data_IF_375502265845
#
_entry.id   IF_375502265845
#
_cell.length_a   1.000
_cell.length_b   1.000
_cell.length_c   1.000
_cell.angle_alpha   90.00
_cell.angle_beta   90.00
_cell.angle_gamma   90.00
#
_symmetry.space_group_name_H-M   'P 1'
#
loop_
_entity.id
_entity.type
_entity.pdbx_description
1 polymer ?
#
# COMPACT_ATOMS: atom_id res chain seq x y z
N UNK A 1 -58.77 25.70 31.18
CA UNK A 1 -58.38 27.36 30.65
C UNK A 1 -57.16 27.06 31.31
N UNK A 2 -55.67 26.96 30.68
CA UNK A 2 -55.08 27.89 30.13
C UNK A 2 -54.27 28.69 30.97
N UNK A 3 -53.02 28.51 30.83
CA UNK A 3 -51.67 28.26 29.83
C UNK A 3 -50.26 28.46 30.93
N UNK A 4 -49.34 27.40 30.84
CA UNK A 4 -47.83 27.62 30.14
C UNK A 4 -47.92 28.99 30.85
N UNK A 5 -46.82 28.91 31.32
CA UNK A 5 -45.28 29.51 30.62
C UNK A 5 -44.11 29.10 31.84
N UNK A 6 -43.13 29.05 31.94
CA UNK A 6 -41.75 28.90 31.96
C UNK A 6 -40.86 29.43 33.06
N UNK A 7 -39.90 28.86 33.90
CA UNK A 7 -38.69 28.35 33.21
C UNK A 7 -37.88 27.50 33.92
N UNK A 8 -36.89 26.79 33.64
CA UNK A 8 -35.90 26.00 34.06
C UNK A 8 -34.83 26.66 33.75
N UNK A 9 -34.13 26.97 35.34
CA UNK A 9 -33.11 27.37 34.90
C UNK A 9 -32.02 25.82 34.89
N UNK A 10 -31.31 25.77 34.12
CA UNK A 10 -29.93 24.69 34.07
C UNK A 10 -28.92 25.17 34.67
N UNK A 11 -28.23 24.83 35.78
CA UNK A 11 -26.73 24.84 36.22
C UNK A 11 -25.84 23.60 35.36
N UNK A 12 -25.75 23.66 34.14
CA UNK A 12 -24.75 22.99 34.47
C UNK A 12 -23.21 23.80 34.40
N UNK A 13 -22.97 22.80 35.79
CA UNK A 13 -21.15 23.65 35.71
C UNK A 13 -20.11 23.23 34.55
N UNK A 14 -20.02 23.61 33.60
CA UNK A 14 -19.23 23.05 32.71
C UNK A 14 -17.12 23.12 33.64
N UNK A 15 -17.23 21.92 33.77
CA UNK A 15 -16.29 21.84 34.33
C UNK A 15 -15.31 21.82 33.08
N UNK A 16 -14.22 23.38 33.12
CA UNK A 16 -13.35 23.89 32.24
C UNK A 16 -12.20 23.41 32.42
N UNK A 17 -12.49 21.77 32.33
CA UNK A 17 -10.78 21.63 31.78
C UNK A 17 -10.00 22.24 31.29
N UNK A 18 -9.37 23.00 31.09
CA UNK A 18 -7.91 24.11 30.86
C UNK A 18 -7.15 22.38 30.27
N UNK A 19 -7.45 21.95 29.04
CA UNK A 19 -6.27 21.19 28.05
C UNK A 19 -5.26 22.50 28.06
N UNK A 20 -4.12 22.17 28.87
CA UNK A 20 -3.26 22.46 28.77
C UNK A 20 -2.40 22.14 27.17
N UNK A 21 -2.67 22.82 25.94
CA UNK A 21 -2.12 22.56 25.17
C UNK A 21 -0.82 22.51 25.28
N UNK A 22 -0.21 21.38 25.88
CA UNK A 22 1.80 21.44 25.29
C UNK A 22 2.07 21.33 24.02
N UNK A 23 2.17 22.55 23.25
CA UNK A 23 2.43 22.97 21.95
C UNK A 23 3.70 21.95 22.13
N UNK A 24 3.68 20.75 21.25
CA UNK A 24 5.05 19.92 21.15
C UNK A 24 5.83 20.98 19.90
N UNK A 25 6.83 21.83 20.23
CA UNK A 25 7.46 22.77 19.19
C UNK A 25 8.23 21.23 18.10
N UNK A 26 7.83 21.86 17.02
CA UNK A 26 8.59 21.08 15.91
C UNK A 26 10.18 21.50 16.24
N UNK A 27 11.24 20.58 16.35
CA UNK A 27 12.31 20.55 16.43
C UNK A 27 12.70 22.35 15.97
N UNK A 28 13.52 22.63 16.82
CA UNK A 28 14.12 23.88 16.87
C UNK A 28 15.03 23.77 15.51
N UNK A 29 14.90 24.35 14.63
CA UNK A 29 16.23 24.74 13.58
C UNK A 29 16.62 25.83 13.75
N UNK A 30 17.65 25.38 14.71
CA UNK A 30 18.98 25.86 15.51
C UNK A 30 20.03 25.36 13.59
N UNK A 31 20.06 26.54 13.13
CA UNK A 31 21.03 26.72 11.86
C UNK A 31 20.78 26.84 10.64
N UNK A 32 19.33 26.76 10.24
CA UNK A 32 18.37 27.43 8.92
C UNK A 32 18.83 28.37 8.28
N UNK A 33 19.64 28.70 6.93
CA UNK A 33 20.05 29.49 6.77
C UNK A 33 19.26 30.39 5.44
N UNK A 34 18.60 29.33 4.91
CA UNK A 34 17.15 29.92 4.21
C UNK A 34 15.79 29.18 4.13
N UNK A 35 15.14 28.38 3.50
CA UNK A 35 13.95 27.88 3.68
C UNK A 35 14.10 26.73 4.95
N UNK A 36 13.27 26.99 5.90
CA UNK A 36 13.13 26.28 6.79
C UNK A 36 11.77 25.35 7.07
N UNK A 37 11.04 25.42 6.22
CA UNK A 37 9.33 25.21 6.31
C UNK A 37 9.44 24.07 5.57
N UNK A 38 9.19 22.72 6.25
CA UNK A 38 9.47 21.30 6.05
C UNK A 38 7.78 21.15 5.29
N UNK A 39 8.06 20.19 3.79
CA UNK A 39 6.63 19.94 3.39
C UNK A 39 5.72 19.47 4.89
N UNK A 40 4.23 20.05 4.26
CA UNK A 40 3.13 19.22 5.02
C UNK A 40 2.29 18.65 5.38
N UNK A 41 1.66 17.63 5.75
CA UNK A 41 0.18 17.29 5.30
C UNK A 41 -1.18 17.80 5.97
N UNK A 42 -0.46 19.02 6.57
CA UNK A 42 -1.49 19.84 7.15
C UNK A 42 -1.53 21.08 7.71
N UNK A 43 -0.60 21.31 8.86
CA UNK A 43 -0.54 22.77 9.53
C UNK A 43 0.77 23.30 8.94
N UNK A 44 0.98 24.29 8.89
CA UNK A 44 2.30 24.80 8.64
C UNK A 44 3.35 24.98 10.16
N UNK A 45 4.47 25.75 10.33
CA UNK A 45 5.05 25.55 12.10
C UNK A 45 4.40 26.50 12.74
N UNK A 46 3.93 27.59 12.15
CA UNK A 46 3.33 28.86 13.18
C UNK A 46 1.75 28.32 12.98
N UNK A 47 1.11 27.27 12.98
CA UNK A 47 -0.03 26.39 13.22
C UNK A 47 -0.99 26.81 11.88
N UNK A 48 -0.73 27.24 10.95
CA UNK A 48 -1.64 27.62 9.87
C UNK A 48 -2.27 26.13 8.99
N UNK A 49 -3.39 26.19 9.24
CA UNK A 49 -4.26 24.88 8.38
C UNK A 49 -3.75 25.25 6.60
N UNK A 50 -2.62 24.35 5.93
CA UNK A 50 -2.38 24.43 4.72
C UNK A 50 -3.59 23.31 3.78
N UNK A 51 -3.60 22.01 4.31
CA UNK A 51 -4.26 20.93 4.03
C UNK A 51 -4.85 20.59 4.34
N UNK A 52 -6.53 20.30 4.10
CA UNK A 52 -7.14 19.20 4.99
C UNK A 52 -6.89 17.96 4.28
N UNK A 53 -7.87 17.22 5.45
CA UNK A 53 -7.47 15.48 5.04
C UNK A 53 -6.33 15.20 4.16
N UNK A 54 -5.23 15.27 4.94
CA UNK A 54 -3.63 15.22 4.87
C UNK A 54 -3.45 13.63 4.73
N UNK A 55 -4.17 12.87 5.66
CA UNK A 55 -3.74 11.64 5.30
C UNK A 55 -5.55 10.61 4.99
N UNK A 56 -5.47 9.85 4.20
CA UNK A 56 -6.65 9.06 3.58
C UNK A 56 -6.19 8.04 4.04
N UNK A 57 -6.38 6.73 4.67
CA UNK A 57 -6.16 5.77 5.01
C UNK A 57 -7.61 4.11 4.98
N UNK A 58 -7.28 3.49 3.81
CA UNK A 58 -8.54 2.32 3.66
C UNK A 58 -9.55 3.15 3.58
N UNK A 59 -10.06 4.65 2.84
CA UNK A 59 -11.23 5.26 2.89
C UNK A 59 -11.17 6.31 4.59
N UNK A 60 -10.52 5.99 5.42
CA UNK A 60 -10.64 6.83 6.33
C UNK A 60 -9.69 8.24 6.31
N UNK A 61 -10.35 9.47 6.34
CA UNK A 61 -9.34 10.46 6.33
C UNK A 61 -9.68 11.75 7.34
N UNK A 62 -8.35 12.05 7.51
CA UNK A 62 -7.37 12.71 8.93
C UNK A 62 -6.92 14.19 8.49
N UNK A 63 -7.60 14.79 9.01
CA UNK A 63 -6.40 16.39 9.11
C UNK A 63 -4.92 16.01 10.27
N UNK A 64 -3.97 16.21 9.62
CA UNK A 64 -2.82 16.12 10.54
C UNK A 64 -2.37 17.53 10.72
N UNK A 65 -2.77 17.49 11.91
CA UNK A 65 -2.44 18.64 12.58
C UNK A 65 -0.95 18.47 13.94
N UNK A 66 -0.87 17.83 14.28
CA UNK A 66 0.51 17.28 15.27
C UNK A 66 1.15 16.01 14.51
N UNK A 67 2.56 16.41 15.14
CA UNK A 67 3.70 14.92 14.79
C UNK A 67 3.08 13.77 15.24
N UNK A 68 2.45 13.88 16.32
CA UNK A 68 1.86 12.65 17.15
C UNK A 68 0.42 12.12 16.89
N UNK A 69 -0.44 12.03 16.32
CA UNK A 69 -1.52 11.67 16.46
C UNK A 69 -2.40 10.18 16.48
N UNK A 70 -2.88 9.64 17.24
CA UNK A 70 -3.99 8.13 17.02
C UNK A 70 -4.92 8.87 15.98
N UNK A 71 -5.35 7.61 15.66
CA UNK A 71 -6.58 7.62 14.67
C UNK A 71 -7.18 6.03 14.64
N UNK A 72 -8.36 6.17 14.64
CA UNK A 72 -9.18 4.58 14.32
C UNK A 72 -8.50 3.99 13.39
N UNK A 73 -8.12 2.45 13.99
CA UNK A 73 -7.11 1.55 13.51
C UNK A 73 -8.18 0.96 11.92
N UNK A 74 -7.00 1.36 10.70
CA UNK A 74 -7.80 0.74 10.21
C UNK A 74 -7.35 -1.21 9.61
N UNK A 75 -8.46 -1.90 9.67
CA UNK A 75 -8.06 -3.38 9.40
C UNK A 75 -8.53 -3.63 8.27
N UNK A 76 -7.60 -3.72 7.65
CA UNK A 76 -7.32 -5.31 6.52
C UNK A 76 -7.23 -6.60 6.05
N UNK A 77 -7.55 -7.22 5.26
CA UNK A 77 -7.19 -9.09 5.17
C UNK A 77 -6.16 -9.05 4.23
N UNK A 78 -5.47 -10.06 4.46
CA UNK A 78 -4.07 -10.45 3.77
C UNK A 78 -4.60 -10.90 2.47
N UNK A 79 -3.82 -10.43 1.62
CA UNK A 79 -4.24 -10.55 -0.02
C UNK A 79 -5.54 -9.31 -0.87
N UNK A 80 -5.57 -8.41 0.38
CA UNK A 80 -6.83 -6.98 0.01
C UNK A 80 -5.21 -6.51 -0.56
N UNK A 81 -5.44 -5.07 -1.60
CA UNK A 81 -4.65 -3.67 -2.14
C UNK A 81 -5.65 -3.08 -1.17
N UNK A 82 -4.19 -2.47 0.19
CA UNK A 82 -4.29 -1.20 1.15
C UNK A 82 -3.79 -0.05 -0.25
N UNK A 83 -5.10 1.38 -0.46
CA UNK A 83 -4.73 2.23 -0.54
C UNK A 83 -4.62 3.49 0.70
N UNK A 84 -3.75 4.21 0.31
CA UNK A 84 -3.23 5.25 1.43
C UNK A 84 -3.04 6.69 0.60
N UNK A 85 -3.75 7.70 0.68
CA UNK A 85 -3.84 8.67 0.10
C UNK A 85 -2.97 9.74 0.88
N UNK A 86 -1.75 10.57 0.67
CA UNK A 86 -1.04 11.99 1.29
C UNK A 86 -1.67 12.78 0.40
N UNK A 87 -2.10 13.95 1.08
CA UNK A 87 -1.81 15.46 0.41
C UNK A 87 -0.43 16.13 1.21
N UNK A 88 0.29 16.73 0.27
CA UNK A 88 1.25 16.96 0.71
C UNK A 88 1.42 18.61 0.37
N UNK A 89 1.70 19.59 1.03
CA UNK A 89 2.30 21.25 0.64
C UNK A 89 3.99 20.98 0.72
N UNK A 90 4.08 21.71 -0.22
CA UNK A 90 5.55 22.41 -0.43
C UNK A 90 5.19 24.06 -0.81
N UNK A 91 5.81 24.52 0.17
CA UNK A 91 5.89 26.18 -0.06
C UNK A 91 6.80 26.32 -1.29
N UNK A 92 7.36 25.76 -1.71
CA UNK A 92 8.41 25.89 -2.92
C UNK A 92 8.07 25.80 -4.13
N UNK A 93 6.70 24.84 -3.71
CA UNK A 93 6.28 24.81 -4.69
C UNK A 93 6.42 23.01 -4.92
N UNK A 94 5.52 22.22 -5.60
CA UNK A 94 5.34 21.04 -6.01
C UNK A 94 6.60 20.43 -6.56
N UNK A 95 7.64 20.95 -6.98
CA UNK A 95 8.82 20.18 -7.44
C UNK A 95 9.64 20.51 -6.67
N UNK A 96 9.46 21.40 -5.33
CA UNK A 96 10.47 21.48 -4.51
C UNK A 96 10.40 20.05 -3.14
N UNK A 97 9.37 19.19 -3.68
CA UNK A 97 9.05 17.58 -2.83
C UNK A 97 10.27 16.85 -3.31
N UNK A 98 11.00 16.59 -2.40
CA UNK A 98 12.22 15.13 -2.99
C UNK A 98 11.75 14.20 -2.51
N UNK A 99 10.97 13.93 -1.24
CA UNK A 99 11.06 12.61 -0.53
C UNK A 99 9.35 12.44 -0.10
N UNK A 100 8.79 11.41 -0.35
CA UNK A 100 7.69 11.09 0.69
C UNK A 100 7.55 9.60 0.88
N UNK A 101 8.10 9.02 1.86
CA UNK A 101 7.65 7.83 2.52
C UNK A 101 6.71 7.54 3.55
N UNK A 102 5.88 6.01 3.63
CA UNK A 102 4.97 5.59 3.89
C UNK A 102 5.54 4.13 4.78
N UNK A 103 5.45 4.07 5.91
CA UNK A 103 6.05 3.08 6.27
C UNK A 103 5.31 1.94 7.20
N UNK A 104 4.97 0.81 8.03
CA UNK A 104 4.15 0.29 8.48
C UNK A 104 5.65 0.11 9.41
N UNK A 105 5.22 0.62 11.11
CA UNK A 105 6.29 0.13 12.08
C UNK A 105 5.47 0.07 13.47
N UNK A 106 6.15 -0.68 14.28
CA UNK A 106 6.52 -0.62 16.18
C UNK A 106 6.76 0.35 16.49
N UNK A 107 6.27 1.33 16.49
CA UNK A 107 6.66 2.60 17.17
C UNK A 107 6.75 2.66 18.15
N UNK A 108 6.94 2.92 19.37
CA UNK A 108 7.45 2.85 20.74
C UNK A 108 7.42 4.62 20.90
N UNK A 109 8.62 5.20 20.55
CA UNK A 109 8.79 6.41 20.46
C UNK A 109 10.27 6.69 18.96
N UNK A 110 10.68 8.23 19.15
CA UNK A 110 10.94 8.62 17.95
C UNK A 110 12.72 7.87 17.97
N UNK A 111 13.06 7.09 19.03
CA UNK A 111 14.25 6.74 19.05
C UNK A 111 14.30 4.92 18.82
N UNK A 112 13.12 5.10 19.62
CA UNK A 112 12.65 3.21 19.59
C UNK A 112 11.58 2.53 18.68
N UNK A 113 12.04 2.74 17.68
CA UNK A 113 10.60 2.23 16.36
C UNK A 113 11.23 0.92 15.30
N UNK A 114 10.53 0.45 14.56
CA UNK A 114 11.09 -0.71 13.94
C UNK A 114 10.40 -0.92 12.83
N UNK A 115 10.62 -0.50 11.81
CA UNK A 115 9.61 -0.16 10.51
C UNK A 115 10.16 -1.87 9.89
N UNK A 116 8.53 -2.09 9.40
CA UNK A 116 8.50 -3.55 9.17
C UNK A 116 8.56 -3.50 7.91
N UNK A 117 7.92 -2.73 6.70
CA UNK A 117 7.97 -2.08 5.70
C UNK A 117 7.74 -0.42 5.31
N UNK A 118 8.80 -0.13 4.05
CA UNK A 118 8.45 1.21 4.03
C UNK A 118 8.49 1.35 2.58
N UNK A 119 7.70 2.27 1.71
CA UNK A 119 7.55 2.84 0.59
C UNK A 119 7.59 3.88 0.46
N UNK A 120 8.37 4.23 -0.53
CA UNK A 120 8.66 5.91 -0.45
C UNK A 120 8.86 5.85 -2.15
N UNK A 121 8.54 6.97 -2.30
CA UNK A 121 8.78 8.14 -3.21
C UNK A 121 9.83 9.29 -3.23
N UNK A 122 10.34 9.52 -4.49
CA UNK A 122 11.37 10.02 -4.32
C UNK A 122 11.62 10.76 -5.83
N UNK A 123 11.61 12.20 -5.95
CA UNK A 123 11.78 12.98 -7.11
C UNK A 123 12.93 13.54 -7.12
N UNK A 124 13.84 13.71 -8.52
CA UNK A 124 14.95 13.91 -8.39
C UNK A 124 14.52 15.78 -9.27
N UNK A 125 15.98 16.53 -9.30
CA UNK A 125 15.97 18.48 -9.61
C UNK A 125 15.61 18.08 -10.92
N UNK A 126 15.51 16.68 -11.71
CA UNK A 126 14.73 17.17 -12.78
C UNK A 126 13.44 16.70 -13.39
N UNK A 127 12.86 16.09 -12.35
CA UNK A 127 11.94 15.60 -11.97
C UNK A 127 11.36 14.01 -12.14
N UNK A 128 12.50 13.34 -11.62
CA UNK A 128 12.34 11.92 -12.70
C UNK A 128 11.95 11.43 -11.08
N UNK A 129 10.50 10.46 -11.21
CA UNK A 129 10.19 9.53 -10.02
C UNK A 129 10.41 8.45 -9.83
N UNK A 130 10.66 7.90 -8.88
CA UNK A 130 11.11 6.54 -8.30
C UNK A 130 10.40 6.15 -7.17
N UNK A 131 9.96 5.05 -7.16
CA UNK A 131 9.22 4.24 -6.03
C UNK A 131 10.59 3.58 -5.81
N UNK A 132 10.73 3.35 -4.35
CA UNK A 132 11.54 2.08 -3.61
C UNK A 132 10.73 1.45 -2.56
N UNK A 133 11.13 0.13 -2.32
CA UNK A 133 9.91 -0.64 -1.51
C UNK A 133 10.97 -1.41 -0.30
N UNK A 134 11.54 -0.74 1.12
CA UNK A 134 12.12 -1.99 1.80
C UNK A 134 11.20 -2.63 2.86
N UNK A 135 11.35 -4.08 2.86
CA UNK A 135 10.11 -5.34 3.28
C UNK A 135 11.09 -6.12 3.88
N UNK A 136 11.64 -5.81 4.92
CA UNK A 136 12.35 -7.45 5.27
C UNK A 136 11.57 -8.02 6.21
N UNK A 137 10.29 -7.93 6.29
CA UNK A 137 9.02 -8.76 7.38
C UNK A 137 8.03 -9.44 5.69
N UNK A 138 8.60 -8.76 4.42
CA UNK A 138 7.76 -9.58 3.52
C UNK A 138 6.74 -9.68 3.76
N UNK A 139 5.95 -8.09 4.44
CA UNK A 139 4.80 -7.92 4.94
C UNK A 139 3.55 -7.69 3.48
N UNK A 140 4.34 -6.63 2.84
CA UNK A 140 4.05 -6.20 1.61
C UNK A 140 3.94 -6.89 0.32
N UNK A 141 3.53 -6.54 -1.11
CA UNK A 141 3.67 -6.70 -2.42
C UNK A 141 3.47 -5.74 -3.27
N UNK A 142 3.86 -5.21 -4.32
CA UNK A 142 3.41 -4.63 -5.75
C UNK A 142 3.08 -3.38 -5.77
N UNK A 143 4.47 -2.82 -4.48
CA UNK A 143 3.70 -1.15 -4.07
C UNK A 143 4.30 -0.40 -5.05
N UNK A 144 3.17 0.59 -5.31
CA UNK A 144 3.22 1.50 -6.14
C UNK A 144 2.50 3.08 -5.61
N UNK A 145 3.52 4.31 -6.30
CA UNK A 145 3.04 5.47 -5.79
C UNK A 145 2.80 6.29 -6.68
N UNK A 146 1.78 7.09 -7.35
CA UNK A 146 0.74 7.77 -8.24
C UNK A 146 1.42 9.10 -7.37
N UNK A 147 2.28 10.28 -7.93
CA UNK A 147 2.19 11.41 -7.39
C UNK A 147 1.48 12.12 -8.33
N UNK A 148 0.54 13.33 -8.39
CA UNK A 148 -0.20 14.17 -9.10
C UNK A 148 -0.36 15.24 -8.57
N UNK A 149 0.36 16.47 -9.32
CA UNK A 149 0.11 17.97 -8.52
C UNK A 149 -0.91 18.14 -8.62
N UNK A 150 -1.89 18.92 -7.67
CA UNK A 150 -2.95 19.74 -7.78
C UNK A 150 -2.84 20.78 -8.29
N UNK A 151 -2.00 21.19 -7.23
CA UNK A 151 -1.90 22.86 -7.66
C UNK A 151 -0.26 23.41 -8.12
N UNK A 152 -0.16 24.47 -7.60
CA UNK A 152 1.15 24.88 -7.70
C UNK A 152 2.67 24.47 -6.18
N UNK A 153 1.47 24.36 -5.25
CA UNK A 153 1.97 23.71 -4.14
C UNK A 153 1.71 22.54 -3.13
N UNK A 154 0.37 22.27 -4.00
CA UNK A 154 -0.36 20.74 -3.54
C UNK A 154 -0.03 19.35 -3.70
N UNK A 155 0.62 18.56 -3.61
CA UNK A 155 0.76 16.50 -3.99
C UNK A 155 0.06 16.04 -3.44
N UNK A 156 -0.56 15.42 -4.63
CA UNK A 156 -1.47 13.76 -3.75
C UNK A 156 -0.68 12.96 -4.14
N UNK A 157 0.03 12.27 -3.19
CA UNK A 157 0.31 10.65 -3.63
C UNK A 157 -0.36 9.53 -3.19
N UNK A 158 -0.73 8.75 -3.63
CA UNK A 158 -1.46 7.80 -4.03
C UNK A 158 -0.41 5.73 -3.69
N UNK A 159 -0.42 5.74 -2.70
CA UNK A 159 0.15 4.46 -2.18
C UNK A 159 -0.60 3.37 -2.46
N UNK A 160 -0.03 2.16 -3.17
CA UNK A 160 -0.78 1.20 -3.46
C UNK A 160 0.16 -0.06 -2.75
N UNK A 161 -0.51 -0.94 -2.40
CA UNK A 161 0.62 -2.07 -1.58
C UNK A 161 -0.64 -3.75 -1.32
N UNK A 162 -0.12 -4.81 -1.56
CA UNK A 162 -0.87 -5.76 -1.01
C UNK A 162 -0.14 -6.26 0.22
N UNK A 163 -1.22 -6.91 1.02
CA UNK A 163 -0.42 -7.20 2.37
C UNK A 163 -0.69 -8.77 2.31
N UNK A 164 0.54 -9.20 2.58
CA UNK A 164 1.05 -10.32 2.40
C UNK A 164 0.94 -11.58 3.46
N UNK A 165 1.16 -10.75 4.60
CA UNK A 165 1.06 -10.75 6.23
C UNK A 165 0.17 -10.68 6.81
N UNK A 166 -0.76 -11.52 7.93
CA UNK A 166 -1.17 -10.51 9.33
C UNK A 166 -0.54 -9.92 10.06
N UNK A 167 -0.39 -9.24 10.89
CA UNK A 167 -0.12 -8.35 11.90
C UNK A 167 -1.01 -7.26 12.69
N UNK A 168 -0.25 -7.52 13.94
CA UNK A 168 -0.84 -6.62 15.09
C UNK A 168 -1.24 -5.02 14.54
N UNK A 169 -1.77 -4.48 15.85
CA UNK A 169 -1.73 -3.37 15.36
C UNK A 169 -0.79 -2.40 14.90
N UNK A 170 -0.25 -1.81 14.43
CA UNK A 170 1.07 -0.54 14.23
C UNK A 170 0.91 0.69 13.61
N UNK A 171 2.14 1.15 14.18
CA UNK A 171 1.94 2.73 13.31
C UNK A 171 2.17 2.64 12.40
N UNK A 172 1.28 4.01 11.28
CA UNK A 172 1.61 4.79 10.09
C UNK A 172 3.02 5.43 10.29
N UNK A 173 4.10 5.59 9.99
CA UNK A 173 5.08 7.04 9.85
C UNK A 173 4.86 7.35 8.35
N UNK A 174 4.85 8.58 8.62
CA UNK A 174 5.14 9.29 6.91
C UNK A 174 6.19 10.25 7.19
N UNK A 175 7.28 10.16 6.42
CA UNK A 175 8.33 11.65 6.12
C UNK A 175 8.31 11.88 5.14
N UNK A 176 8.67 13.21 4.78
CA UNK A 176 8.43 13.91 4.20
C UNK A 176 10.07 15.46 3.95
N UNK A 177 10.49 15.20 3.14
CA UNK A 177 11.55 16.28 2.71
C UNK A 177 11.97 16.66 1.35
N UNK A 178 12.09 18.32 1.44
CA UNK A 178 12.36 18.93 0.37
C UNK A 178 13.47 18.93 -0.38
N UNK A 179 13.37 19.72 -1.49
CA UNK A 179 15.17 20.16 -2.08
C UNK A 179 15.80 20.88 -1.19
N UNK A 180 16.13 21.58 0.37
CA UNK A 180 16.65 22.00 0.61
C UNK A 180 16.85 21.64 1.92
N UNK A 181 16.41 19.92 2.05
CA UNK A 181 16.06 18.96 3.09
C UNK A 181 15.62 19.25 4.64
N UNK A 182 14.39 20.37 4.63
CA UNK A 182 13.66 20.32 5.48
C UNK A 182 12.89 19.52 5.57
N UNK A 183 12.62 18.54 6.72
CA UNK A 183 11.96 17.13 6.84
C UNK A 183 10.99 17.40 8.23
N UNK A 184 9.93 16.31 7.75
CA UNK A 184 9.03 16.40 8.92
C UNK A 184 8.67 14.82 8.76
N UNK A 185 7.92 14.83 9.93
CA UNK A 185 7.78 13.65 10.36
C UNK A 185 5.92 13.41 10.78
N UNK A 186 5.15 12.57 10.37
CA UNK A 186 3.99 12.47 10.84
C UNK A 186 3.75 11.17 11.48
N UNK A 187 3.47 10.59 12.82
CA UNK A 187 3.31 9.05 13.36
C UNK A 187 1.92 8.95 13.78
N UNK A 188 1.66 8.14 13.03
CA UNK A 188 0.41 8.25 13.25
C UNK A 188 -0.28 6.82 14.06
N UNK A 189 -0.46 7.02 15.54
CA UNK A 189 -0.76 5.68 16.22
C UNK A 189 -1.58 4.66 15.95
N UNK A 190 -1.36 3.54 16.31
CA UNK A 190 -2.24 2.80 16.16
C UNK A 190 -3.39 2.43 15.00
N UNK A 191 -3.06 3.00 13.84
CA UNK A 191 -3.15 3.34 12.73
C UNK A 191 -3.84 2.40 11.79
N UNK A 192 -3.07 1.00 11.68
CA UNK A 192 -3.31 -0.33 11.03
C UNK A 192 -3.37 -1.35 11.29
N UNK A 193 -3.82 -2.53 10.87
CA UNK A 193 -3.62 -4.02 11.39
C UNK A 193 -4.24 -4.75 10.02
N UNK A 194 -3.17 -6.26 9.71
CA UNK A 194 -3.96 -6.96 9.02
C UNK A 194 -4.43 -8.40 9.86
N UNK A 195 -5.37 -8.96 8.95
CA UNK A 195 -5.98 -10.59 9.80
C UNK A 195 -5.94 -11.30 8.57
N UNK A 196 -6.05 -12.90 8.93
CA UNK A 196 -5.50 -13.93 7.90
C UNK A 196 -5.19 -14.83 8.30
N UNK A 197 -4.44 -15.57 6.67
CA UNK A 197 -3.39 -16.28 6.66
C UNK A 197 -1.75 -15.17 6.38
N UNK A 198 -1.07 -15.76 6.09
CA UNK A 198 0.02 -15.74 4.99
C UNK A 198 -0.14 -16.05 3.64
N UNK A 199 -0.02 -15.44 2.75
CA UNK A 199 -0.12 -15.46 1.50
C UNK A 199 1.29 -15.80 0.84
N UNK A 200 1.44 -17.13 1.25
CA UNK A 200 3.13 -17.65 0.52
C UNK A 200 2.99 -17.83 -1.25
N UNK A 201 3.84 -16.88 -1.60
CA UNK A 201 3.78 -17.34 -3.13
C UNK A 201 4.20 -17.86 -3.21
N UNK A 202 3.67 -19.49 -4.29
CA UNK A 202 4.03 -20.57 -4.51
C UNK A 202 4.79 -20.10 -5.92
N UNK A 203 6.23 -19.80 -5.64
CA UNK A 203 7.26 -20.20 -6.57
C UNK A 203 6.42 -21.05 -7.59
N UNK A 204 6.47 -20.22 -8.34
CA UNK A 204 5.62 -21.22 -9.42
C UNK A 204 7.47 -22.13 -10.27
N UNK A 205 6.67 -23.45 -9.44
CA UNK A 205 7.96 -24.31 -9.80
C UNK A 205 7.89 -24.06 -11.49
N UNK A 206 9.39 -24.09 -12.17
CA UNK A 206 9.61 -24.06 -13.16
C UNK A 206 9.03 -25.01 -13.77
N UNK A 207 8.28 -25.18 -14.84
CA UNK A 207 7.06 -25.95 -15.43
C UNK A 207 7.94 -27.37 -15.59
N UNK A 208 7.52 -27.96 -15.36
CA UNK A 208 8.29 -29.66 -14.89
C UNK A 208 8.29 -30.13 -16.67
N UNK A 209 9.04 -30.03 -16.84
CA UNK A 209 10.05 -30.18 -18.36
C UNK A 209 9.41 -31.12 -18.62
N UNK A 210 8.15 -31.21 -19.61
CA UNK A 210 7.43 -32.21 -20.09
C UNK A 210 7.99 -32.45 -22.00
N UNK A 211 8.80 -33.26 -22.24
CA UNK A 211 9.25 -33.30 -23.43
C UNK A 211 7.98 -33.22 -24.45
N UNK A 212 8.12 -32.95 -25.51
CA UNK A 212 6.44 -33.05 -26.49
C UNK A 212 6.53 -34.45 -26.93
N UNK A 213 5.30 -34.64 -27.05
CA UNK A 213 4.57 -35.86 -27.25
C UNK A 213 5.08 -37.08 -27.91
N UNK A 214 5.88 -36.80 -29.16
CA UNK A 214 6.58 -37.62 -29.56
C UNK A 214 7.91 -38.19 -29.20
N UNK A 215 8.83 -37.03 -28.76
CA UNK A 215 10.20 -37.34 -27.76
C UNK A 215 9.65 -38.16 -26.83
N UNK A 216 8.56 -38.20 -25.95
CA UNK A 216 8.50 -39.40 -24.74
C UNK A 216 8.33 -40.47 -25.99
N UNK A 217 7.64 -40.75 -27.07
CA UNK A 217 7.11 -42.08 -27.19
C UNK A 217 8.67 -42.56 -27.94
N UNK A 218 10.01 -41.47 -28.44
CA UNK A 218 11.13 -41.80 -29.05
C UNK A 218 12.20 -42.59 -27.89
N UNK A 219 11.72 -41.91 -26.66
CA UNK A 219 12.27 -42.30 -25.43
C UNK A 219 11.90 -43.63 -25.24
N UNK A 220 10.87 -43.95 -25.55
CA UNK A 220 10.19 -45.52 -25.01
C UNK A 220 9.13 -45.55 -24.28
N UNK A 221 8.57 -44.31 -24.44
CA UNK A 221 6.72 -43.92 -23.57
C UNK A 221 6.01 -44.69 -24.40
N UNK A 222 4.65 -45.45 -23.95
CA UNK A 222 3.66 -45.74 -24.52
C UNK A 222 2.82 -44.80 -25.07
N UNK A 223 2.64 -44.74 -26.09
CA UNK A 223 1.73 -43.54 -26.44
C UNK A 223 0.33 -42.85 -25.62
N UNK A 224 0.11 -43.85 -25.40
CA UNK A 224 -1.08 -43.69 -23.69
C UNK A 224 -0.59 -43.41 -22.77
N UNK A 225 0.76 -43.77 -22.56
CA UNK A 225 1.21 -43.00 -21.35
C UNK A 225 2.06 -41.68 -20.41
N UNK A 226 2.09 -40.73 -22.33
CA UNK A 226 2.37 -39.89 -22.85
C UNK A 226 1.88 -38.42 -21.80
N UNK A 227 2.42 -38.17 -21.11
CA UNK A 227 2.59 -36.64 -19.75
C UNK A 227 2.06 -35.58 -21.15
N UNK A 228 1.31 -34.68 -20.77
CA UNK A 228 0.62 -33.73 -21.15
C UNK A 228 1.47 -32.56 -19.82
N UNK A 229 1.80 -31.14 -20.41
CA UNK A 229 1.69 -30.16 -19.66
C UNK A 229 0.22 -29.89 -19.45
N UNK A 230 0.19 -29.22 -17.35
CA UNK A 230 -1.02 -28.84 -17.25
C UNK A 230 -1.89 -27.85 -18.08
N UNK A 231 -2.81 -28.04 -18.19
CA UNK A 231 -4.03 -27.19 -19.53
C UNK A 231 -4.33 -28.07 -20.68
N UNK A 232 -3.23 -29.31 -21.18
CA UNK A 232 -3.45 -30.12 -22.02
C UNK A 232 -4.03 -31.22 -22.32
N UNK A 233 -4.80 -31.78 -22.83
CA UNK A 233 -5.28 -32.95 -23.15
C UNK A 233 -4.57 -34.11 -23.83
N UNK A 234 -4.52 -35.15 -23.59
CA UNK A 234 -3.41 -36.26 -24.25
C UNK A 234 -4.74 -36.75 -25.36
N UNK A 235 -4.12 -36.63 -26.70
CA UNK A 235 -5.45 -37.55 -27.80
C UNK A 235 -4.57 -38.34 -28.45
N UNK A 236 -4.95 -38.97 -28.84
CA UNK A 236 -4.18 -40.31 -29.55
C UNK A 236 -4.88 -40.37 -31.04
N UNK A 237 -4.43 -39.70 -32.23
CA UNK A 237 -4.74 -39.45 -32.88
C UNK A 237 -5.30 -41.14 -33.82
N UNK A 238 -5.80 -40.89 -35.04
CA UNK A 238 -6.61 -42.29 -35.79
C UNK A 238 -5.18 -43.04 -36.20
N UNK A 239 -3.76 -41.64 -36.66
CA UNK A 239 -3.02 -42.62 -37.01
C UNK A 239 -1.88 -43.56 -35.90
N UNK A 240 -2.33 -43.53 -34.74
CA UNK A 240 -1.55 -44.01 -33.25
C UNK A 240 -0.73 -42.82 -32.75
N UNK A 241 -0.66 -41.68 -33.23
CA UNK A 241 0.33 -41.01 -32.65
C UNK A 241 -0.47 -40.05 -31.75
N UNK A 242 0.18 -39.99 -30.56
CA UNK A 242 0.15 -39.03 -29.45
C UNK A 242 0.50 -37.73 -29.61
N UNK A 243 -0.79 -36.56 -29.29
CA UNK A 243 -1.12 -35.32 -29.28
C UNK A 243 -0.95 -34.64 -27.97
N UNK A 244 -0.88 -33.62 -27.04
CA UNK A 244 -1.30 -32.71 -26.05
C UNK A 244 -1.61 -31.86 -26.90
N UNK A 245 -3.11 -31.25 -26.83
CA UNK A 245 -3.92 -30.56 -27.33
C UNK A 245 -4.90 -29.68 -26.19
N UNK A 246 -5.34 -28.50 -26.32
CA UNK A 246 -5.96 -27.97 -25.32
C UNK A 246 -7.81 -28.65 -25.90
N UNK A 247 -8.15 -29.16 -24.24
CA UNK A 247 -9.16 -29.74 -24.43
C UNK A 247 -10.23 -29.05 -25.39
N UNK A 248 -10.54 -27.83 -25.83
CA UNK A 248 -11.86 -27.60 -26.54
C UNK A 248 -11.39 -28.33 -27.76
N UNK A 249 -9.96 -28.43 -28.55
CA UNK A 249 -9.59 -28.84 -29.48
C UNK A 249 -9.09 -30.50 -29.16
N UNK A 250 -9.26 -30.91 -28.65
CA UNK A 250 -9.31 -32.55 -28.38
C UNK A 250 -11.02 -32.74 -28.33
N UNK A 251 -11.94 -32.41 -28.16
CA UNK A 251 -13.42 -32.18 -28.45
C UNK A 251 -13.36 -32.25 -29.78
N UNK A 252 -12.89 -31.29 -30.63
CA UNK A 252 -13.36 -31.26 -31.97
C UNK A 252 -12.57 -32.41 -32.53
N UNK A 253 -11.61 -32.72 -32.34
CA UNK A 253 -11.11 -33.70 -32.33
C UNK A 253 -11.81 -35.13 -32.58
N UNK A 254 -12.56 -35.07 -31.64
CA UNK A 254 -13.28 -36.25 -31.10
C UNK A 254 -14.51 -36.15 -31.89
N UNK A 255 -14.95 -35.10 -32.69
CA UNK A 255 -16.24 -34.83 -33.03
C UNK A 255 -16.02 -34.64 -34.49
N UNK A 256 -14.86 -35.25 -35.09
CA UNK A 256 -13.80 -34.91 -36.71
C UNK A 256 -13.50 -36.49 -36.64
N UNK A 257 -13.48 -37.79 -35.94
CA UNK A 257 -13.57 -39.01 -35.78
C UNK A 257 -11.60 -39.34 -35.67
N UNK A 258 -11.35 -37.97 -35.85
CA UNK A 258 -9.66 -37.80 -36.01
C UNK A 258 -8.69 -38.42 -34.91
N UNK A 259 -9.57 -38.78 -33.66
CA UNK A 259 -8.76 -39.53 -32.16
C UNK A 259 -9.08 -41.13 -32.72
N UNK A 260 -8.01 -41.90 -32.47
CA UNK A 260 -8.26 -43.92 -32.27
C UNK A 260 -9.24 -44.16 -31.06
N UNK A 261 -10.29 -44.76 -32.16
CA UNK A 261 -11.70 -45.56 -30.79
C UNK A 261 -10.59 -46.69 -30.09
N UNK A 262 -10.96 -46.10 -28.67
CA UNK A 262 -10.34 -47.06 -28.03
C UNK A 262 -11.62 -48.31 -27.51
#
# INVERSE_FOLDING_TARGET
>A
MTKVLLQVLIAVAVLSSVSLFAVNSFAENANCSRDCEAPTMGVLDNGQQVVMNGLTLGGYSVNVEQHLQTIPTQAFSTGNTVKAKLLVYENDGVRGLRHVSLAISDYQDDKHHSDKATVSFDQDFEGTQTVSVTDDANLIKGATVTATALDEFNTSLEFSFTIMKPFDTSAVIVESWDADHSSRSNVFLDAIKAYGSPIIEKISQPAKHVLAPLKQVAAGVAPENVQCRDGFELVIRSTGAPACVYPLTAETLRNWEMVASS
#
